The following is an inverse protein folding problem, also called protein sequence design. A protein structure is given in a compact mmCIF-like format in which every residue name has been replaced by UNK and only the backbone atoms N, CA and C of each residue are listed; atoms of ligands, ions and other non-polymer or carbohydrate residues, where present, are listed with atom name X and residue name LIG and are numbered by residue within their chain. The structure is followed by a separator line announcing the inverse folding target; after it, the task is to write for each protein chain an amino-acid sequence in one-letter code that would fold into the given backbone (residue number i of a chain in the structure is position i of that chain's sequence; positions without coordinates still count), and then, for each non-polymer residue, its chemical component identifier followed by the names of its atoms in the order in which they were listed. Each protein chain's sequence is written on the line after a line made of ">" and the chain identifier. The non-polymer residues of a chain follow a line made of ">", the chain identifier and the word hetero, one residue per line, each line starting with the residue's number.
data_IF_935270538008
#
_entry.id   IF_935270538008
#
_cell.length_a   1.000
_cell.length_b   1.000
_cell.length_c   1.000
_cell.angle_alpha   90.00
_cell.angle_beta   90.00
_cell.angle_gamma   90.00
#
_symmetry.space_group_name_H-M   'P 1'
#
loop_
_entity.id
_entity.type
_entity.pdbx_description
1 polymer ?
#
# COMPACT_ATOMS: atom_id res chain seq x y z
N UNK A 1 7.38 -3.37 -19.39
CA UNK A 1 7.80 -4.11 -17.63
C UNK A 1 8.82 -5.59 -18.77
N UNK A 2 9.91 -5.38 -18.68
CA UNK A 2 11.18 -6.12 -18.85
C UNK A 2 11.51 -7.28 -17.52
N UNK A 3 10.92 -8.65 -17.84
CA UNK A 3 11.57 -9.40 -16.54
C UNK A 3 12.97 -9.54 -16.81
N UNK A 4 14.06 -9.96 -15.93
CA UNK A 4 15.58 -10.40 -15.87
C UNK A 4 15.12 -12.24 -16.54
N UNK A 5 16.05 -12.67 -17.60
CA UNK A 5 16.63 -13.14 -18.23
C UNK A 5 17.36 -14.05 -16.77
N UNK A 6 16.83 -14.71 -15.98
CA UNK A 6 18.08 -16.40 -14.77
C UNK A 6 16.91 -16.83 -14.87
N UNK A 7 16.25 -17.83 -15.43
CA UNK A 7 16.94 -19.67 -15.16
C UNK A 7 15.36 -20.15 -15.78
N UNK A 8 16.04 -20.60 -17.03
CA UNK A 8 15.08 -21.71 -18.23
C UNK A 8 15.67 -23.07 -17.60
N UNK A 9 14.87 -23.01 -16.53
CA UNK A 9 14.95 -25.00 -16.43
C UNK A 9 13.39 -25.41 -16.01
N UNK A 10 12.78 -26.17 -16.78
CA UNK A 10 11.90 -27.26 -16.88
C UNK A 10 10.44 -26.73 -16.51
N UNK A 11 9.03 -26.76 -16.78
CA UNK A 11 7.88 -27.83 -16.28
C UNK A 11 7.47 -27.92 -17.53
N UNK A 12 7.00 -29.47 -17.32
CA UNK A 12 5.96 -29.65 -17.95
C UNK A 12 5.16 -30.21 -17.21
N UNK A 13 3.70 -30.14 -17.80
CA UNK A 13 2.46 -30.86 -17.81
C UNK A 13 1.50 -30.85 -18.92
N UNK A 14 0.66 -32.13 -19.48
CA UNK A 14 0.05 -32.26 -20.37
C UNK A 14 -1.20 -31.47 -20.07
N UNK A 15 -1.01 -30.69 -21.34
CA UNK A 15 -2.75 -30.18 -21.44
C UNK A 15 -2.45 -30.18 -22.82
N UNK A 16 -3.29 -30.46 -24.19
CA UNK A 16 -2.86 -30.48 -25.37
C UNK A 16 -2.23 -29.25 -25.96
N UNK A 17 -1.06 -29.23 -26.01
CA UNK A 17 -0.68 -27.40 -26.55
C UNK A 17 0.51 -27.19 -25.62
N UNK A 18 2.18 -27.22 -26.35
CA UNK A 18 3.14 -26.87 -25.63
C UNK A 18 3.07 -25.57 -25.59
N UNK A 19 2.71 -24.79 -24.56
CA UNK A 19 2.46 -23.36 -24.00
C UNK A 19 4.34 -23.11 -23.34
N UNK A 20 4.63 -22.31 -24.68
CA UNK A 20 6.33 -21.97 -24.20
C UNK A 20 6.45 -21.02 -23.23
N UNK A 21 7.05 -21.02 -22.24
CA UNK A 21 6.92 -19.98 -20.83
C UNK A 21 7.28 -18.51 -21.80
N UNK A 22 7.72 -18.12 -22.73
CA UNK A 22 7.80 -16.78 -23.85
C UNK A 22 5.94 -16.90 -24.06
N UNK A 23 5.78 -17.60 -24.09
CA UNK A 23 4.06 -17.32 -25.03
C UNK A 23 3.12 -16.87 -23.90
N UNK A 24 3.37 -17.09 -22.83
CA UNK A 24 2.53 -17.01 -21.44
C UNK A 24 3.23 -15.27 -21.40
N UNK A 25 4.68 -15.23 -21.16
CA UNK A 25 5.06 -13.70 -21.32
C UNK A 25 4.13 -12.84 -22.02
N UNK A 26 4.34 -13.04 -23.32
CA UNK A 26 4.21 -12.17 -24.43
C UNK A 26 2.59 -11.74 -24.45
N UNK A 27 1.48 -13.16 -23.96
CA UNK A 27 0.45 -12.63 -23.63
C UNK A 27 -0.29 -11.69 -23.03
N UNK A 28 0.56 -11.71 -21.68
CA UNK A 28 0.05 -10.87 -20.61
C UNK A 28 1.26 -9.46 -20.46
N UNK A 29 2.20 -9.37 -21.21
CA UNK A 29 3.00 -8.13 -21.37
C UNK A 29 3.12 -7.49 -22.68
N UNK A 30 2.43 -8.20 -23.28
CA UNK A 30 1.89 -7.31 -24.83
C UNK A 30 1.13 -7.58 -25.62
N UNK A 31 0.30 -8.59 -25.87
CA UNK A 31 -0.85 -8.60 -26.44
C UNK A 31 -2.04 -8.47 -26.00
N UNK A 32 -2.12 -8.85 -24.62
CA UNK A 32 -3.16 -8.15 -23.54
C UNK A 32 -2.95 -7.13 -22.58
N UNK A 33 -1.50 -6.06 -22.94
CA UNK A 33 -0.98 -5.21 -22.10
C UNK A 33 -2.16 -4.26 -21.98
N UNK A 34 -2.85 -3.61 -23.17
CA UNK A 34 -3.78 -2.71 -23.25
C UNK A 34 -4.75 -2.94 -22.41
N UNK A 35 -5.28 -4.18 -22.59
CA UNK A 35 -6.84 -4.27 -21.77
C UNK A 35 -6.55 -4.90 -20.44
N UNK A 36 -5.56 -5.37 -19.80
CA UNK A 36 -5.10 -5.47 -18.47
C UNK A 36 -4.72 -4.10 -17.64
N UNK A 37 -4.10 -3.15 -18.83
CA UNK A 37 -3.84 -1.82 -18.09
C UNK A 37 -5.40 -0.98 -18.02
N UNK A 38 -6.49 -1.41 -18.81
CA UNK A 38 -7.59 -0.56 -18.80
C UNK A 38 -8.60 -1.30 -17.82
N UNK A 39 -8.56 -2.64 -17.07
CA UNK A 39 -8.91 -3.35 -16.56
C UNK A 39 -8.33 -3.21 -15.23
N UNK A 40 -7.60 -2.88 -14.63
CA UNK A 40 -6.86 -2.42 -13.41
C UNK A 40 -6.64 -0.85 -13.38
N UNK A 41 -6.89 -0.29 -14.35
CA UNK A 41 -7.32 1.24 -14.07
C UNK A 41 -8.70 1.49 -13.58
N UNK A 42 -9.83 0.38 -14.64
CA UNK A 42 -11.29 0.54 -13.86
C UNK A 42 -11.27 -0.03 -12.89
N UNK A 43 -10.54 -1.32 -11.87
CA UNK A 43 -10.58 -1.58 -10.84
C UNK A 43 -10.13 -0.12 -9.37
N UNK A 44 -9.55 0.15 -10.15
CA UNK A 44 -8.84 1.87 -9.03
C UNK A 44 -9.81 2.69 -9.53
N UNK A 45 -10.68 2.82 -10.27
CA UNK A 45 -11.64 4.19 -10.65
C UNK A 45 -12.59 3.58 -9.53
N UNK A 46 -13.34 2.25 -10.01
CA UNK A 46 -14.17 1.70 -8.74
C UNK A 46 -14.03 1.54 -7.49
N UNK A 47 -12.73 1.26 -7.44
CA UNK A 47 -12.27 0.99 -6.19
C UNK A 47 -12.50 1.84 -5.31
N UNK A 48 -11.77 3.36 -5.78
CA UNK A 48 -11.83 4.59 -5.22
C UNK A 48 -13.29 5.13 -5.18
N UNK A 49 -14.25 5.28 -5.91
CA UNK A 49 -15.40 5.84 -6.16
C UNK A 49 -16.35 4.69 -4.74
N UNK A 50 -15.82 4.18 -4.53
CA UNK A 50 -16.51 3.43 -3.18
C UNK A 50 -15.98 3.13 -1.69
N UNK A 51 -14.72 3.72 -2.12
CA UNK A 51 -13.94 3.56 -0.80
C UNK A 51 -14.45 4.31 0.28
N UNK A 52 -14.78 3.75 1.38
CA UNK A 52 -14.40 4.94 3.04
C UNK A 52 -13.30 5.42 3.39
N UNK A 53 -12.03 4.58 3.22
CA UNK A 53 -10.74 5.07 2.96
C UNK A 53 -9.77 4.28 1.93
N UNK A 54 -8.52 4.92 1.84
CA UNK A 54 -7.84 4.74 1.03
C UNK A 54 -6.43 4.11 1.70
N UNK A 55 -5.56 3.20 1.88
CA UNK A 55 -4.54 3.12 1.92
C UNK A 55 -2.88 3.21 1.53
N UNK A 56 -2.11 3.82 1.04
CA UNK A 56 -1.06 3.66 0.45
C UNK A 56 0.49 3.22 1.17
N UNK A 57 1.33 2.62 0.28
CA UNK A 57 2.53 2.02 0.84
C UNK A 57 3.41 2.34 -0.54
N UNK A 58 4.49 2.53 -0.29
CA UNK A 58 5.93 2.19 -1.25
C UNK A 58 7.08 1.77 -1.41
N UNK A 59 7.76 0.71 -2.20
CA UNK A 59 8.60 0.36 -2.03
C UNK A 59 9.40 0.34 -3.11
N UNK A 60 10.97 1.08 -2.81
CA UNK A 60 11.93 0.98 -3.86
C UNK A 60 12.76 -0.22 -3.93
N UNK A 61 13.03 -0.81 -5.47
CA UNK A 61 14.20 -1.18 -5.89
C UNK A 61 14.86 -0.97 -6.99
N UNK A 62 16.17 -1.28 -7.36
CA UNK A 62 16.47 -1.05 -8.36
C UNK A 62 16.48 -2.40 -9.97
N UNK A 63 15.77 -1.57 -10.69
CA UNK A 63 15.93 -2.20 -11.90
C UNK A 63 17.48 -1.47 -13.46
N UNK A 64 17.69 -2.68 -13.58
CA UNK A 64 18.85 -2.61 -14.81
C UNK A 64 19.53 -0.92 -14.27
N UNK A 65 20.12 -1.21 -13.00
CA UNK A 65 20.75 -0.04 -12.33
C UNK A 65 19.70 0.97 -12.18
N UNK A 66 18.57 1.18 -12.69
CA UNK A 66 17.50 2.79 -12.08
C UNK A 66 16.88 2.21 -11.34
N UNK A 67 15.98 3.09 -10.35
CA UNK A 67 15.51 2.78 -9.04
C UNK A 67 14.29 3.02 -9.74
N UNK A 68 13.00 2.02 -9.43
CA UNK A 68 12.28 1.72 -9.57
C UNK A 68 11.21 2.04 -8.26
N UNK A 69 9.77 2.07 -8.17
CA UNK A 69 9.28 2.06 -6.94
C UNK A 69 7.68 1.23 -7.02
N UNK A 70 7.95 0.13 -6.45
CA UNK A 70 5.73 -0.24 -6.70
C UNK A 70 5.20 0.48 -5.30
N UNK A 71 4.15 1.45 -5.73
CA UNK A 71 3.31 1.67 -5.31
C UNK A 71 2.14 0.71 -4.86
N UNK A 72 1.88 0.80 -3.89
CA UNK A 72 0.39 -0.04 -3.27
C UNK A 72 -0.48 1.15 -3.08
N UNK A 73 -1.95 0.59 -3.91
CA UNK A 73 -2.86 1.57 -3.00
C UNK A 73 -4.07 0.80 -2.86
N UNK A 74 -4.78 0.54 -1.70
CA UNK A 74 -5.70 -0.58 -1.09
C UNK A 74 -6.55 -0.26 -0.43
N UNK A 75 -7.56 -0.61 0.24
CA UNK A 75 -8.78 -0.92 1.05
C UNK A 75 -9.02 -2.10 1.52
N UNK A 76 -10.50 -2.56 1.95
CA UNK A 76 -11.18 -3.31 2.67
C UNK A 76 -11.61 -4.64 1.09
N UNK A 77 -11.68 -3.42 -0.02
CA UNK A 77 -12.43 -4.06 -1.13
C UNK A 77 -11.36 -4.52 -2.49
N UNK A 78 -9.85 -4.08 -2.41
CA UNK A 78 -9.32 -3.90 -3.71
C UNK A 78 -7.65 -3.53 -2.89
N UNK A 79 -6.96 -4.26 -4.31
CA UNK A 79 -5.86 -3.83 -4.22
C UNK A 79 -4.91 -3.32 -5.45
N UNK A 80 -4.79 -2.29 -5.57
CA UNK A 80 -3.93 -2.00 -6.98
C UNK A 80 -2.05 -1.39 -6.61
N UNK A 81 -1.99 -2.03 -8.35
CA UNK A 81 -0.61 -2.24 -8.07
C UNK A 81 0.55 -1.83 -9.19
N UNK A 82 1.20 -0.51 -8.90
CA UNK A 82 1.70 0.11 -10.16
C UNK A 82 3.84 -0.01 -10.01
N UNK A 83 4.04 0.20 -11.08
CA UNK A 83 5.80 0.44 -10.64
C UNK A 83 6.13 1.38 -11.25
N UNK A 84 6.62 2.93 -10.84
CA UNK A 84 7.08 3.92 -11.69
C UNK A 84 8.42 4.46 -11.27
N UNK A 85 8.91 4.87 -12.17
CA UNK A 85 10.17 5.32 -11.78
C UNK A 85 10.64 6.94 -11.14
N UNK A 86 9.31 7.20 -10.52
CA UNK A 86 9.33 8.41 -9.24
C UNK A 86 8.35 7.90 -8.53
N UNK A 87 8.69 8.90 -7.15
CA UNK A 87 7.82 8.51 -5.84
C UNK A 87 7.38 9.71 -5.15
N UNK A 88 7.48 10.85 -6.07
CA UNK A 88 6.68 12.02 -5.51
C UNK A 88 5.45 12.59 -5.47
N UNK A 89 5.13 13.37 -5.08
CA UNK A 89 3.80 13.78 -5.06
C UNK A 89 2.58 13.58 -6.66
N UNK A 90 3.72 14.16 -7.29
CA UNK A 90 2.88 14.51 -9.23
C UNK A 90 2.76 12.58 -9.18
N UNK A 91 3.37 12.38 -9.31
CA UNK A 91 3.53 10.74 -9.03
C UNK A 91 2.58 10.05 -8.51
N UNK A 92 2.20 10.72 -7.40
CA UNK A 92 0.74 10.10 -6.80
C UNK A 92 -0.37 10.18 -7.63
N UNK A 93 -0.49 12.03 -7.88
CA UNK A 93 -1.46 12.58 -8.54
C UNK A 93 -1.54 11.19 -9.85
N UNK A 94 -1.21 11.55 -10.18
CA UNK A 94 -1.21 10.71 -11.89
C UNK A 94 -1.64 9.14 -11.78
N UNK A 95 -0.75 8.76 -10.50
CA UNK A 95 -1.68 7.23 -10.16
C UNK A 95 -2.70 7.06 -9.82
N UNK A 96 -3.45 8.19 -9.22
CA UNK A 96 -4.69 8.44 -8.70
C UNK A 96 -5.61 8.69 -9.68
N UNK A 97 -5.24 8.88 -11.19
CA UNK A 97 -5.75 9.57 -12.36
C UNK A 97 -6.40 11.07 -11.49
N UNK A 98 -5.82 11.84 -10.84
CA UNK A 98 -6.31 12.99 -10.42
C UNK A 98 -5.49 14.18 -11.05
N UNK A 99 -5.80 15.76 -10.83
CA UNK A 99 -4.83 16.74 -11.62
C UNK A 99 -4.31 17.03 -10.04
N UNK A 100 -2.87 17.63 -10.08
CA UNK A 100 -2.34 18.29 -9.13
C UNK A 100 -3.11 19.34 -8.62
N UNK A 101 -3.09 19.00 -7.40
CA UNK A 101 -4.08 19.46 -6.39
C UNK A 101 -5.61 19.71 -5.94
N UNK A 102 -5.79 18.17 -6.66
CA UNK A 102 -7.55 17.88 -6.48
C UNK A 102 -7.42 16.86 -5.58
N UNK A 103 -7.25 17.48 -4.10
CA UNK A 103 -7.48 16.68 -3.23
C UNK A 103 -8.76 15.78 -2.75
N UNK A 104 -8.39 14.61 -2.32
CA UNK A 104 -9.42 13.51 -2.42
C UNK A 104 -10.20 13.82 -0.88
N UNK A 105 -11.38 13.71 -0.73
CA UNK A 105 -12.79 13.63 0.27
C UNK A 105 -12.09 12.34 1.20
N UNK A 106 -11.70 11.51 0.03
CA UNK A 106 -11.44 10.15 0.98
C UNK A 106 -10.61 10.14 2.06
N UNK A 107 -10.34 9.39 2.82
CA UNK A 107 -9.73 9.07 4.27
C UNK A 107 -8.27 8.62 3.91
N UNK A 108 -7.10 9.41 3.44
CA UNK A 108 -6.34 8.39 3.03
C UNK A 108 -4.98 8.03 4.17
N UNK A 109 -4.84 6.63 4.32
CA UNK A 109 -3.96 6.05 5.21
C UNK A 109 -2.15 6.08 5.13
N UNK A 110 -1.53 6.41 5.42
CA UNK A 110 -0.23 6.34 4.92
C UNK A 110 0.83 6.36 5.53
N UNK A 111 2.19 6.16 5.71
CA UNK A 111 2.97 6.84 6.71
C UNK A 111 3.44 7.85 6.94
N UNK A 112 2.74 8.53 6.49
CA UNK A 112 2.90 10.32 6.84
C UNK A 112 4.58 10.63 5.78
N UNK A 113 4.95 9.87 4.84
CA UNK A 113 5.65 10.22 4.04
C UNK A 113 5.55 11.65 2.97
N UNK A 114 6.55 12.80 2.88
CA UNK A 114 6.06 14.07 2.04
C UNK A 114 5.64 13.52 0.90
N UNK A 115 5.29 12.87 0.01
CA UNK A 115 4.48 12.62 -1.31
C UNK A 115 3.18 12.20 -1.11
N UNK A 116 2.99 12.20 -0.17
CA UNK A 116 1.51 11.97 0.77
C UNK A 116 0.49 12.81 0.76
N UNK A 117 1.33 13.51 1.12
CA UNK A 117 0.68 15.37 1.86
C UNK A 117 0.21 16.00 0.89
N UNK A 118 -0.95 16.85 1.59
CA UNK A 118 -1.58 17.26 0.83
C UNK A 118 -2.51 16.39 -0.61
N UNK A 119 -2.74 15.16 -0.86
CA UNK A 119 -3.14 14.13 -1.63
C UNK A 119 -4.51 13.89 -0.85
N UNK A 120 -5.03 14.41 0.14
CA UNK A 120 -6.14 14.21 1.06
C UNK A 120 -6.85 15.13 1.77
N UNK A 121 -7.75 15.55 1.83
CA UNK A 121 -7.84 16.46 3.01
C UNK A 121 -8.35 15.75 4.23
N UNK A 122 -8.10 14.70 4.24
CA UNK A 122 -8.23 13.89 5.29
C UNK A 122 -7.21 12.67 5.80
N UNK A 123 -6.05 13.17 5.60
CA UNK A 123 -4.87 11.96 5.55
C UNK A 123 -4.65 11.89 7.40
N UNK A 124 -4.23 10.51 7.16
CA UNK A 124 -4.24 9.61 8.69
C UNK A 124 -2.62 9.25 8.63
N UNK A 125 -2.11 8.95 9.95
CA UNK A 125 -0.97 7.90 9.75
C UNK A 125 -1.06 6.37 9.96
N UNK A 126 -0.70 5.37 9.08
CA UNK A 126 -0.98 4.05 9.35
C UNK A 126 -0.21 3.86 10.69
N UNK A 127 -1.12 2.95 11.20
CA UNK A 127 -1.18 2.55 12.55
C UNK A 127 0.11 1.66 12.64
N UNK A 128 0.10 0.57 12.00
CA UNK A 128 1.52 -0.81 11.56
C UNK A 128 2.48 0.08 11.11
N UNK A 129 2.35 1.31 10.58
CA UNK A 129 3.98 1.74 10.31
C UNK A 129 4.85 2.57 12.08
N UNK A 130 3.48 2.95 12.66
CA UNK A 130 3.80 3.49 14.16
C UNK A 130 4.31 2.59 14.77
N UNK A 131 3.69 1.27 15.08
CA UNK A 131 3.83 0.65 15.76
C UNK A 131 5.64 -0.38 15.43
N UNK A 132 5.71 -0.29 13.82
CA UNK A 132 6.74 -0.64 13.68
C UNK A 132 8.39 -0.28 14.17
N UNK A 133 8.17 1.42 14.61
CA UNK A 133 9.34 1.96 15.41
C UNK A 133 9.76 0.88 16.76
N UNK A 134 8.72 0.31 17.53
CA UNK A 134 8.77 0.12 18.64
C UNK A 134 9.18 -1.20 18.63
N UNK A 135 8.87 -2.14 17.39
CA UNK A 135 8.92 -3.93 17.21
C UNK A 135 10.39 -4.12 16.69
N UNK A 136 11.13 -2.65 16.28
CA UNK A 136 12.25 -2.91 16.26
C UNK A 136 13.52 -2.40 17.20
N UNK A 137 12.86 -2.39 18.25
CA UNK A 137 14.12 -1.72 19.26
C UNK A 137 13.89 -3.42 20.13
N UNK A 138 15.61 -3.72 20.69
CA UNK A 138 15.82 -4.03 20.88
C UNK A 138 16.67 -4.24 22.15
N UNK A 139 15.87 -3.36 23.20
CA UNK A 139 16.65 -3.20 24.56
C UNK A 139 17.34 -4.39 25.58
N UNK A 140 18.78 -4.21 25.73
CA UNK A 140 19.68 -4.78 26.64
C UNK A 140 19.08 -5.46 28.17
N UNK A 141 19.08 -3.62 28.77
CA UNK A 141 18.61 -3.91 30.02
C UNK A 141 17.02 -4.28 30.34
N UNK A 142 16.76 -4.89 31.81
CA UNK A 142 15.59 -4.90 31.82
C UNK A 142 14.86 -4.09 31.55
N UNK A 143 15.31 -2.54 32.38
CA UNK A 143 14.54 -1.64 32.62
C UNK A 143 14.11 -0.84 31.37
N UNK A 144 14.73 -0.95 30.40
CA UNK A 144 13.96 -0.54 28.83
C UNK A 144 13.46 -1.57 28.27
N UNK A 145 13.73 -2.64 28.51
CA UNK A 145 12.03 -3.92 27.95
C UNK A 145 11.05 -3.40 29.03
N UNK A 146 11.11 -3.26 30.31
CA UNK A 146 9.72 -3.07 30.85
C UNK A 146 9.22 -1.54 30.46
N UNK A 147 9.93 -0.43 30.03
CA UNK A 147 9.69 0.63 29.36
C UNK A 147 8.97 0.58 27.88
N UNK A 148 9.52 -0.27 26.88
CA UNK A 148 8.86 -0.47 25.83
C UNK A 148 7.93 -1.19 26.18
N UNK A 149 7.45 -2.50 26.83
CA UNK A 149 6.36 -3.42 27.29
C UNK A 149 5.32 -2.76 27.82
N UNK A 150 5.56 -1.50 28.52
CA UNK A 150 4.41 -0.14 29.24
C UNK A 150 4.09 0.59 27.71
N UNK A 151 4.90 0.72 26.60
CA UNK A 151 4.58 1.88 25.71
C UNK A 151 3.85 1.15 24.95
N UNK A 152 3.96 0.01 24.36
CA UNK A 152 3.04 -1.23 23.42
C UNK A 152 2.44 -1.54 24.04
N UNK A 153 1.89 -1.80 25.64
CA UNK A 153 0.18 -1.81 25.97
C UNK A 153 -0.39 -0.29 26.23
N UNK A 154 0.37 0.92 25.98
CA UNK A 154 -0.40 1.53 25.83
C UNK A 154 -0.93 1.99 24.26
N UNK A 155 -0.49 1.77 23.44
CA UNK A 155 -0.66 2.37 22.51
C UNK A 155 -1.59 0.67 21.87
N UNK A 156 -1.11 0.08 22.35
CA UNK A 156 -2.42 -1.27 21.87
C UNK A 156 -3.59 -0.65 22.74
N UNK A 157 -3.70 -0.48 23.75
CA UNK A 157 -5.15 -0.27 24.96
C UNK A 157 -5.26 1.33 23.75
N UNK A 158 -4.95 2.36 23.30
CA UNK A 158 -5.50 3.23 22.40
C UNK A 158 -6.18 2.53 21.37
N UNK A 159 -5.75 1.40 20.85
CA UNK A 159 -5.97 0.44 20.01
C UNK A 159 -7.65 0.11 20.24
N UNK A 160 -7.71 -0.54 20.84
CA UNK A 160 -8.79 -1.20 21.77
C UNK A 160 -9.72 -0.25 21.97
N UNK A 161 -9.40 1.03 22.62
CA UNK A 161 -10.69 2.10 22.85
C UNK A 161 -10.88 2.80 21.37
N UNK A 162 -10.39 3.06 20.55
CA UNK A 162 -10.47 3.50 19.18
C UNK A 162 -11.56 2.48 18.42
N UNK A 163 -11.48 0.82 18.56
CA UNK A 163 -12.27 -0.30 18.17
C UNK A 163 -13.70 -0.34 18.82
N UNK A 164 -13.33 0.04 19.99
CA UNK A 164 -14.95 0.23 20.78
C UNK A 164 -15.16 1.43 20.70
N UNK A 165 -14.97 2.67 20.41
CA UNK A 165 -15.21 3.65 20.04
C UNK A 165 -15.92 3.15 18.63
N UNK A 166 -15.71 2.85 17.77
CA UNK A 166 -15.86 2.60 15.90
C UNK A 166 -17.28 1.84 15.93
N UNK A 167 -17.25 0.81 17.05
CA UNK A 167 -18.68 -0.43 16.97
C UNK A 167 -19.91 0.57 18.05
N UNK A 168 -19.34 1.49 18.77
CA UNK A 168 -20.05 2.04 19.82
C UNK A 168 -19.82 3.40 20.18
N UNK A 169 -20.22 4.58 19.14
CA UNK A 169 -19.82 5.77 19.45
C UNK A 169 -20.54 6.44 20.72
N UNK A 170 -19.22 6.59 21.49
CA UNK A 170 -19.91 7.45 23.06
C UNK A 170 -18.55 8.54 23.03
N UNK A 171 -19.30 9.78 23.53
CA UNK A 171 -19.05 11.13 23.86
C UNK A 171 -18.03 11.05 24.72
N UNK A 172 -18.02 10.27 25.64
CA UNK A 172 -17.22 10.17 27.22
C UNK A 172 -15.76 9.46 26.20
N UNK A 173 -15.87 8.41 25.80
CA UNK A 173 -14.55 7.89 25.14
C UNK A 173 -14.00 8.58 23.76
N UNK A 174 -14.90 9.44 23.28
CA UNK A 174 -13.96 10.79 22.20
C UNK A 174 -13.13 11.45 22.67
N UNK A 175 -13.13 11.86 24.23
CA UNK A 175 -12.58 12.67 24.59
C UNK A 175 -11.54 12.12 24.69
N UNK A 176 -11.46 10.92 25.39
CA UNK A 176 -10.52 10.11 25.36
C UNK A 176 -9.20 9.71 24.54
N UNK A 177 -9.99 9.76 23.25
CA UNK A 177 -9.05 9.46 21.81
C UNK A 177 -8.33 10.46 20.96
N UNK A 178 -9.52 11.61 21.10
CA UNK A 178 -9.04 13.04 19.95
C UNK A 178 -7.84 13.75 21.25
#
# INVERSE_FOLDING_TARGET
>A
MYLPEKNRRKQSSRINGVIWEGTISNILTRDKATEFFAEKMSILEAGMMKAKYLQADESGARHQGRNCYLHVICNDMFSYFTITGGKNRPTIYEILGQEDDEKLETPFVTDGARQYLDVSNHHAKCWIHEIRHYKKLVPFLDHHKSLLDKVMGQLWGLFDLMNIYKNHPDESLRVIIE
#
